data_IF_833590456394
#
_entry.id   IF_833590456394
#
_cell.length_a   1.000
_cell.length_b   1.000
_cell.length_c   1.000
_cell.angle_alpha   90.00
_cell.angle_beta   90.00
_cell.angle_gamma   90.00
#
_symmetry.space_group_name_H-M   'P 1'
#
loop_
_entity.id
_entity.type
_entity.pdbx_description
1 polymer ?
#
# COMPACT_ATOMS: atom_id res chain seq x y z
N UNK A 1 1.28 3.34 -0.48
CA UNK A 1 2.15 2.24 -0.60
C UNK A 1 3.09 2.66 -1.99
N UNK A 2 3.81 1.64 -2.58
CA UNK A 2 4.03 1.69 -4.07
C UNK A 2 3.14 0.96 -4.61
N UNK A 3 2.86 1.14 -6.02
CA UNK A 3 1.92 0.26 -6.68
C UNK A 3 2.50 -0.78 -7.10
N UNK A 4 4.02 -1.39 -7.01
CA UNK A 4 4.56 -2.36 -7.48
C UNK A 4 5.69 -2.61 -6.14
N UNK A 5 4.50 -3.09 -5.16
CA UNK A 5 5.62 -3.63 -3.21
C UNK A 5 5.87 -4.61 -4.12
N UNK A 6 5.65 -5.57 -4.76
CA UNK A 6 6.61 -6.90 -4.86
C UNK A 6 8.12 -6.49 -5.46
N UNK A 7 8.40 -5.81 -5.76
CA UNK A 7 9.85 -5.31 -6.13
C UNK A 7 10.27 -5.45 -4.78
N UNK A 8 10.22 -4.96 -3.37
CA UNK A 8 11.22 -4.52 -2.72
C UNK A 8 11.55 -5.93 -1.44
N UNK A 9 11.27 -7.10 -2.28
CA UNK A 9 11.96 -8.06 -1.09
C UNK A 9 12.80 -8.64 -2.20
N UNK A 10 12.99 -8.75 -3.41
CA UNK A 10 13.97 -9.25 -4.21
C UNK A 10 15.32 -8.55 -3.85
N UNK A 11 15.55 -7.42 -3.84
CA UNK A 11 16.82 -6.66 -3.46
C UNK A 11 17.13 -7.19 -2.35
N UNK A 12 16.37 -7.39 -1.23
CA UNK A 12 16.53 -7.49 0.07
C UNK A 12 17.69 -9.05 0.04
N UNK A 13 16.20 -10.24 -0.45
CA UNK A 13 17.00 -11.33 -0.63
C UNK A 13 18.69 -10.89 -1.60
N UNK A 14 18.47 -10.62 -2.18
CA UNK A 14 20.10 -10.31 -2.95
C UNK A 14 20.84 -10.07 -2.03
N UNK A 15 21.05 -9.59 -1.04
CA UNK A 15 22.12 -8.84 0.15
C UNK A 15 22.06 -9.87 1.45
N UNK A 16 20.95 -10.56 1.38
CA UNK A 16 21.07 -11.33 3.06
C UNK A 16 21.77 -12.54 2.16
N UNK A 17 21.54 -13.09 1.18
CA UNK A 17 22.08 -14.69 0.86
C UNK A 17 24.00 -14.38 0.77
N UNK A 18 24.12 -12.94 1.00
CA UNK A 18 25.92 -12.62 0.67
C UNK A 18 26.20 -12.88 1.91
N UNK A 19 25.67 -12.77 3.13
CA UNK A 19 25.89 -12.46 4.90
C UNK A 19 26.26 -13.79 5.01
N UNK A 20 27.20 -14.16 5.91
CA UNK A 20 28.06 -15.55 6.26
C UNK A 20 26.94 -16.11 7.34
N UNK A 21 26.74 -17.12 7.31
CA UNK A 21 25.44 -17.67 7.87
C UNK A 21 24.10 -18.09 7.05
N UNK A 22 23.82 -17.38 6.63
CA UNK A 22 22.47 -17.24 5.72
C UNK A 22 22.75 -18.34 4.38
N UNK A 23 21.52 -19.55 4.34
CA UNK A 23 21.11 -20.51 3.54
C UNK A 23 20.26 -20.01 2.70
N UNK A 24 20.95 -19.59 1.13
CA UNK A 24 20.33 -19.45 0.16
C UNK A 24 18.88 -19.85 0.18
N UNK A 25 19.51 -21.45 -0.05
CA UNK A 25 18.23 -22.71 -0.35
C UNK A 25 16.79 -22.47 1.36
N UNK A 26 16.86 -21.92 2.01
CA UNK A 26 16.15 -21.93 3.23
C UNK A 26 15.73 -20.51 3.25
N UNK A 27 15.75 -19.64 2.64
CA UNK A 27 14.51 -18.47 2.95
C UNK A 27 12.95 -18.48 3.05
N UNK A 28 12.77 -17.90 4.54
CA UNK A 28 11.15 -17.88 4.96
C UNK A 28 10.69 -15.98 4.79
N UNK A 29 9.74 -16.04 4.26
CA UNK A 29 9.38 -14.86 4.43
C UNK A 29 8.46 -14.30 5.31
N UNK A 30 8.35 -13.25 6.57
CA UNK A 30 7.54 -13.34 7.30
C UNK A 30 6.71 -12.00 7.27
N UNK A 31 5.34 -11.52 7.50
CA UNK A 31 4.83 -11.04 7.16
C UNK A 31 3.44 -10.41 8.45
N UNK A 32 3.98 -9.59 9.45
CA UNK A 32 3.01 -9.31 10.38
C UNK A 32 2.09 -7.97 10.10
N UNK A 33 0.79 -8.15 10.55
CA UNK A 33 -0.04 -6.75 10.35
C UNK A 33 -0.23 -6.58 9.03
N UNK A 34 -0.20 -5.47 8.53
CA UNK A 34 0.13 -4.56 7.25
C UNK A 34 0.92 -5.62 6.57
N UNK A 35 1.87 -6.70 7.11
CA UNK A 35 3.15 -6.96 6.52
C UNK A 35 2.18 -8.29 6.28
N UNK A 36 1.10 -8.92 6.51
CA UNK A 36 0.67 -10.20 5.82
C UNK A 36 0.52 -9.76 4.33
N UNK A 37 -0.78 -8.75 4.33
CA UNK A 37 -0.96 -8.84 3.05
C UNK A 37 0.38 -8.42 1.91
N UNK A 38 1.26 -7.64 1.92
CA UNK A 38 2.70 -7.60 1.88
C UNK A 38 3.20 -8.80 1.36
N UNK A 39 3.64 -9.35 2.58
CA UNK A 39 4.71 -10.86 2.16
C UNK A 39 3.88 -11.69 1.23
N UNK A 40 2.73 -12.35 0.76
CA UNK A 40 2.19 -12.82 -0.12
C UNK A 40 2.57 -12.07 -1.25
N UNK A 41 1.76 -11.02 -1.49
CA UNK A 41 2.51 -9.79 -2.75
C UNK A 41 3.78 -10.16 -2.87
N UNK A 42 4.79 -9.95 -1.96
CA UNK A 42 6.37 -10.41 -2.26
C UNK A 42 6.49 -11.90 -2.84
N UNK A 43 5.96 -12.74 -2.13
CA UNK A 43 6.48 -13.95 -2.32
C UNK A 43 5.41 -14.32 -3.99
N UNK A 44 4.63 -14.17 -4.18
CA UNK A 44 4.47 -14.51 -5.92
C UNK A 44 5.62 -13.59 -6.91
N UNK A 45 6.24 -12.87 -6.31
CA UNK A 45 7.98 -12.73 -7.10
C UNK A 45 8.49 -12.87 -6.87
N UNK A 46 9.36 -13.46 -5.74
CA UNK A 46 10.23 -14.01 -5.04
C UNK A 46 9.92 -15.46 -5.02
N UNK A 47 10.57 -16.59 -5.87
CA UNK A 47 10.75 -17.56 -6.23
C UNK A 47 11.63 -18.41 -4.67
N UNK A 48 12.84 -17.58 -4.62
CA UNK A 48 13.44 -18.40 -3.50
C UNK A 48 12.97 -18.50 -1.95
N UNK A 49 11.83 -17.98 -2.05
CA UNK A 49 11.03 -18.12 -0.65
C UNK A 49 10.52 -19.45 -0.38
N UNK A 50 10.97 -20.40 0.55
CA UNK A 50 10.76 -21.73 1.21
C UNK A 50 9.67 -21.99 1.54
N UNK A 51 9.36 -21.01 2.33
CA UNK A 51 7.92 -20.64 3.45
C UNK A 51 7.49 -19.49 3.26
N UNK A 52 6.34 -18.93 3.43
CA UNK A 52 5.36 -17.57 3.79
C UNK A 52 4.57 -17.58 4.92
N UNK A 53 4.78 -16.97 5.63
CA UNK A 53 4.51 -16.83 6.86
C UNK A 53 3.49 -15.24 6.63
N UNK A 54 2.07 -15.25 6.77
CA UNK A 54 1.16 -14.24 6.46
C UNK A 54 0.60 -14.11 7.64
N UNK A 55 0.54 -13.09 9.03
CA UNK A 55 -0.03 -13.21 10.11
C UNK A 55 -0.58 -11.70 10.43
N UNK A 56 -2.06 -11.47 10.28
CA UNK A 56 -2.80 -12.18 9.77
C UNK A 56 -2.78 -12.14 8.15
N UNK A 57 -2.91 -13.03 7.34
CA UNK A 57 -3.17 -13.43 5.83
C UNK A 57 -4.67 -12.23 5.77
N UNK A 58 -4.58 -11.79 4.55
CA UNK A 58 -5.37 -10.33 4.36
C UNK A 58 -5.65 -10.26 2.89
N UNK A 59 -6.90 -10.82 2.49
CA UNK A 59 -7.26 -10.84 0.91
C UNK A 59 -6.61 -9.62 0.32
N UNK A 60 -7.07 -8.58 0.86
CA UNK A 60 -7.02 -7.22 0.29
C UNK A 60 -7.15 -6.69 1.26
N UNK A 61 -6.63 -4.89 1.05
CA UNK A 61 -6.97 -3.48 1.72
C UNK A 61 -7.96 -2.61 1.13
N UNK A 62 -8.58 -2.91 0.56
CA UNK A 62 -9.85 -1.80 -0.22
C UNK A 62 -10.73 -1.22 0.56
N UNK A 63 -11.31 -2.61 0.97
CA UNK A 63 -12.37 -2.29 2.39
C UNK A 63 -11.58 -1.49 3.62
N UNK A 64 -10.54 -1.77 3.95
CA UNK A 64 -9.57 -0.44 5.19
C UNK A 64 -9.54 0.10 4.69
N UNK A 65 -9.37 1.22 3.20
CA UNK A 65 -9.05 2.43 2.76
C UNK A 65 -10.57 2.68 2.32
N UNK A 66 -11.35 2.67 1.84
CA UNK A 66 -12.73 3.04 1.65
C UNK A 66 -13.18 3.65 3.30
N UNK A 67 -13.34 2.53 3.91
CA UNK A 67 -14.11 2.70 5.47
C UNK A 67 -13.30 3.88 5.77
N UNK A 68 -12.42 4.03 5.47
CA UNK A 68 -11.56 5.61 6.46
C UNK A 68 -11.78 6.55 5.35
N UNK A 69 -12.07 6.56 3.67
CA UNK A 69 -12.32 7.78 3.72
C UNK A 69 -13.52 8.61 4.09
N UNK A 70 -13.49 10.07 4.02
CA UNK A 70 -15.19 10.91 4.59
C UNK A 70 -15.90 10.97 3.41
N UNK A 71 -16.40 9.87 3.07
CA UNK A 71 -17.27 9.99 1.84
C UNK A 71 -18.86 9.17 2.33
N UNK A 72 -19.75 9.53 1.76
CA UNK A 72 -21.12 8.69 2.42
C UNK A 72 -20.74 7.46 1.94
N UNK A 73 -22.10 6.37 2.54
CA UNK A 73 -21.73 4.96 1.94
C UNK A 73 -21.96 4.46 0.67
N UNK A 74 -23.51 5.41 -0.27
CA UNK A 74 -23.15 4.87 -1.23
C UNK A 74 -21.70 5.50 -2.06
N UNK A 75 -21.44 6.52 -1.57
CA UNK A 75 -20.02 7.17 -2.70
C UNK A 75 -18.99 6.25 -2.34
N UNK A 76 -18.82 5.40 -1.22
CA UNK A 76 -17.74 4.24 -0.95
C UNK A 76 -18.08 3.11 -1.82
N UNK A 77 -19.39 2.59 -1.98
CA UNK A 77 -19.71 1.77 -2.69
C UNK A 77 -19.74 1.81 -4.28
N UNK A 78 -19.80 3.25 -4.75
CA UNK A 78 -19.50 3.71 -6.04
C UNK A 78 -18.02 3.75 -6.79
N UNK A 79 -17.17 4.01 -5.68
CA UNK A 79 -15.79 4.43 -5.63
C UNK A 79 -15.15 3.13 -6.84
N UNK A 80 -14.37 3.78 -8.06
CA UNK A 80 -14.05 5.33 -7.88
C UNK A 80 -15.45 5.83 -9.17
N UNK A 81 -16.23 5.56 -9.56
CA UNK A 81 -17.23 6.11 -10.20
C UNK A 81 -18.12 7.60 -9.50
N UNK A 82 -17.72 8.03 -8.55
CA UNK A 82 -18.27 9.27 -7.63
C UNK A 82 -17.43 10.28 -8.67
N UNK A 83 -18.11 11.78 -8.12
CA UNK A 83 -17.08 12.66 -8.38
C UNK A 83 -15.99 12.89 -7.57
N UNK A 84 -14.84 13.35 -8.30
CA UNK A 84 -13.57 13.49 -7.63
C UNK A 84 -13.87 14.55 -6.68
N UNK A 85 -14.50 15.94 -6.86
CA UNK A 85 -14.86 16.63 -5.94
C UNK A 85 -15.29 16.52 -4.01
N UNK A 86 -15.88 15.02 -4.10
CA UNK A 86 -16.34 14.35 -3.13
C UNK A 86 -14.86 14.18 -1.90
N UNK A 87 -14.14 14.72 -2.25
CA UNK A 87 -12.27 14.45 -1.58
C UNK A 87 -11.91 16.12 -1.24
N UNK A 88 -12.48 17.48 -2.07
CA UNK A 88 -12.31 18.49 -1.97
C UNK A 88 -12.39 18.83 -0.51
N UNK A 89 -13.40 18.62 0.68
CA UNK A 89 -13.14 19.09 2.12
C UNK A 89 -11.75 18.50 2.85
N UNK A 90 -11.47 17.27 2.18
CA UNK A 90 -10.42 16.51 2.56
C UNK A 90 -8.93 17.11 2.20
N UNK A 91 -9.04 17.47 1.00
CA UNK A 91 -7.69 18.39 0.63
C UNK A 91 -7.56 19.58 1.04
N UNK A 92 -8.89 20.30 1.06
CA UNK A 92 -8.65 21.65 1.79
C UNK A 92 -7.91 21.56 3.55
N UNK A 93 -8.80 20.62 4.14
CA UNK A 93 -8.42 20.16 5.66
C UNK A 93 -6.68 19.79 5.85
N UNK A 94 -6.21 19.18 5.00
CA UNK A 94 -4.50 18.74 4.53
C UNK A 94 -4.16 19.79 4.30
N UNK A 95 -4.59 20.84 3.75
CA UNK A 95 -3.49 21.36 3.08
C UNK A 95 -3.73 22.73 3.98
N UNK A 96 -4.66 23.39 5.10
CA UNK A 96 -4.78 23.70 6.09
C UNK A 96 -3.83 23.83 7.26
N UNK A 97 -3.96 24.72 8.17
CA UNK A 97 -3.39 24.75 9.13
C UNK A 97 -3.71 23.61 10.45
N UNK A 98 -4.50 23.17 10.49
CA UNK A 98 -5.47 22.11 11.48
C UNK A 98 -4.82 20.67 10.64
N UNK A 99 -4.43 20.76 9.82
CA UNK A 99 -4.23 19.18 8.76
C UNK A 99 -2.99 18.43 9.41
N UNK A 100 -3.33 17.03 9.46
CA UNK A 100 -2.28 16.54 9.90
C UNK A 100 -1.42 16.37 9.10
N UNK A 101 -0.06 16.49 9.37
CA UNK A 101 1.35 16.96 8.44
C UNK A 101 2.19 15.13 7.98
N UNK A 102 1.66 14.20 8.46
CA UNK A 102 2.05 13.23 8.11
C UNK A 102 1.03 12.94 7.46
N UNK A 103 0.05 12.97 7.54
CA UNK A 103 -1.32 12.85 6.50
C UNK A 103 -1.36 12.93 4.67
N UNK A 104 -0.79 14.39 4.87
CA UNK A 104 -0.20 15.38 4.29
C UNK A 104 0.32 15.34 3.18
N UNK A 105 1.52 14.55 3.99
CA UNK A 105 2.62 13.79 3.14
C UNK A 105 2.61 12.88 2.39
N UNK A 106 1.94 11.62 3.14
CA UNK A 106 1.34 10.09 2.70
C UNK A 106 0.36 10.63 1.51
N UNK A 107 -0.66 11.37 1.58
CA UNK A 107 -2.09 11.55 0.56
C UNK A 107 -1.76 12.39 -0.38
N UNK A 108 -0.89 13.57 -0.14
CA UNK A 108 -1.06 14.71 -1.39
C UNK A 108 -0.03 15.02 -2.23
N UNK A 109 1.32 13.75 -1.22
CA UNK A 109 2.60 14.29 -2.07
C UNK A 109 3.29 12.63 -2.01
N UNK A 110 3.68 12.31 -1.19
CA UNK A 110 4.03 10.87 -1.51
C UNK A 110 3.79 9.76 -2.47
N UNK A 111 2.32 9.80 -1.74
CA UNK A 111 1.44 8.95 -2.63
C UNK A 111 0.96 9.24 -4.36
N UNK A 112 0.60 10.51 -4.42
CA UNK A 112 0.56 10.75 -5.84
C UNK A 112 2.22 10.46 -6.94
N UNK A 113 3.27 10.75 -5.88
CA UNK A 113 4.70 11.51 -6.49
C UNK A 113 4.89 9.49 -6.94
N UNK A 114 4.72 8.27 -5.80
CA UNK A 114 4.95 7.11 -6.71
C UNK A 114 3.82 6.39 -7.06
N UNK A 115 3.05 7.23 -7.40
CA UNK A 115 2.02 6.67 -8.86
C UNK A 115 2.15 7.13 -9.51
N UNK A 116 2.94 8.09 -10.05
CA UNK A 116 2.92 9.06 -10.89
C UNK A 116 1.45 9.62 -10.89
N UNK A 117 0.81 10.08 -10.44
CA UNK A 117 -0.26 10.82 -10.73
C UNK A 117 -0.27 12.00 -10.21
N UNK A 118 -0.96 13.19 -10.59
CA UNK A 118 -1.00 14.47 -9.98
C UNK A 118 -1.83 14.56 -8.65
N UNK A 119 -2.84 14.03 -8.52
CA UNK A 119 -4.11 14.51 -7.23
C UNK A 119 -3.98 13.14 -6.71
N UNK A 120 -5.37 13.57 -5.50
CA UNK A 120 -5.17 12.89 -4.18
C UNK A 120 -6.54 11.48 -4.70
N UNK A 121 -7.80 11.72 -5.67
CA UNK A 121 -8.44 11.43 -6.60
C UNK A 121 -7.77 10.09 -7.12
N UNK A 122 -7.37 10.46 -8.26
CA UNK A 122 -6.23 9.50 -8.81
C UNK A 122 -5.23 8.19 -8.00
N UNK A 123 -4.56 9.09 -7.18
CA UNK A 123 -3.70 8.41 -6.24
C UNK A 123 -5.06 7.30 -5.58
N UNK A 124 -5.91 7.58 -5.00
CA UNK A 124 -6.71 6.39 -4.21
C UNK A 124 -6.96 5.24 -5.18
N UNK A 125 -7.38 5.89 -6.37
CA UNK A 125 -7.86 5.14 -7.65
C UNK A 125 -6.84 4.22 -7.87
N UNK A 126 -5.91 4.72 -7.98
CA UNK A 126 -4.63 3.73 -8.19
C UNK A 126 -4.37 2.52 -7.23
N UNK A 127 -4.02 3.21 -5.75
CA UNK A 127 -4.48 2.26 -4.84
C UNK A 127 -4.94 1.68 -4.42
N UNK A 128 -6.63 1.56 -5.43
CA UNK A 128 -7.36 0.30 -4.94
C UNK A 128 -7.88 -0.04 -6.17
N UNK A 129 -6.33 -0.55 -6.63
CA UNK A 129 -6.95 -1.19 -8.28
C UNK A 129 -6.17 -2.59 -8.29
N UNK A 130 -6.23 -3.41 -7.35
CA UNK A 130 -5.75 -4.49 -6.94
C UNK A 130 -7.35 -5.18 -6.59
#
# INVERSE_FOLDING_TARGET
>A
MRPDWEKVVTPVVDVAVKLPGVDPEKIILAGWSFGGFLVVRAAAFEPRATAVIADPGQWDQRDNVISALPLSDDQKADFPNIDPKCLDPMVKWLTGSSGDPMLRWKLLQRGPLVHAVDNLFDYLKELLAF
#
